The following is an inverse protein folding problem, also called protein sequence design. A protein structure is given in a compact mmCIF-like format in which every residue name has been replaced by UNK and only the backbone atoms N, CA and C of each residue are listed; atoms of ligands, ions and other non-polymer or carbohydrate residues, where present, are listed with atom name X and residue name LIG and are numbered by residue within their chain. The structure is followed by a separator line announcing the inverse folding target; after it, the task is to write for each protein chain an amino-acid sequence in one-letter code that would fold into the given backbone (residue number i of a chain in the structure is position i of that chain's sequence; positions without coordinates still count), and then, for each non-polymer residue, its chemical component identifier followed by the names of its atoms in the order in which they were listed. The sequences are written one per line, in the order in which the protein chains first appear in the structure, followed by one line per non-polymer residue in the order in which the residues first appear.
data_IF_730094275476
#
_entry.id   IF_730094275476
#
_cell.length_a   1.000
_cell.length_b   1.000
_cell.length_c   1.000
_cell.angle_alpha   90.00
_cell.angle_beta   90.00
_cell.angle_gamma   90.00
#
_symmetry.space_group_name_H-M   'P 1'
#
loop_
_entity.id
_entity.type
_entity.pdbx_description
1 polymer ?
#
# COMPACT_ATOMS: atom_id res chain seq x y z
N UNK A 1 -10.14 -9.92 -7.94
CA UNK A 1 -10.02 -11.09 -6.96
C UNK A 1 -9.94 -10.95 -5.48
N UNK A 2 -10.48 -11.52 -4.54
CA UNK A 2 -9.98 -11.47 -2.75
C UNK A 2 -9.48 -12.99 -2.72
N UNK A 3 -8.29 -12.52 -2.19
CA UNK A 3 -7.15 -14.12 -1.71
C UNK A 3 -6.68 -13.98 -0.41
N UNK A 4 -6.36 -14.93 0.27
CA UNK A 4 -5.15 -15.14 1.33
C UNK A 4 -3.82 -14.44 1.17
N UNK A 5 -3.47 -15.24 0.17
CA UNK A 5 -2.13 -15.28 -0.25
C UNK A 5 -1.91 -15.34 -2.05
N UNK A 6 -0.82 -15.16 -2.33
CA UNK A 6 -0.79 -15.26 -3.94
C UNK A 6 0.80 -15.42 -4.13
N UNK A 7 1.12 -15.79 -5.22
CA UNK A 7 2.29 -16.07 -5.46
C UNK A 7 3.03 -14.93 -6.31
N UNK A 8 4.26 -14.88 -6.44
CA UNK A 8 4.83 -13.49 -7.63
C UNK A 8 4.27 -13.63 -8.72
N UNK A 9 4.58 -15.03 -9.72
CA UNK A 9 4.09 -14.93 -10.72
C UNK A 9 2.61 -14.62 -11.16
N UNK A 10 2.16 -15.14 -9.57
CA UNK A 10 0.39 -15.33 -10.19
C UNK A 10 0.12 -14.02 -9.83
N UNK A 11 1.22 -12.60 -9.22
CA UNK A 11 0.42 -11.41 -9.16
C UNK A 11 0.52 -10.94 -11.04
N UNK A 12 2.07 -11.14 -11.57
CA UNK A 12 2.57 -10.25 -12.30
C UNK A 12 1.92 -10.67 -13.47
N UNK A 13 1.44 -11.91 -13.71
CA UNK A 13 0.00 -12.31 -14.71
C UNK A 13 -1.01 -11.92 -14.71
N UNK A 14 -1.36 -11.61 -13.40
CA UNK A 14 -2.55 -11.37 -13.52
C UNK A 14 -2.89 -10.09 -13.90
N UNK A 15 -1.49 -8.97 -13.49
CA UNK A 15 -1.53 -7.41 -13.76
C UNK A 15 -1.20 -6.97 -15.32
N UNK A 16 -0.82 -8.15 -16.04
CA UNK A 16 -0.12 -8.22 -17.24
C UNK A 16 -0.98 -8.48 -18.13
N UNK A 17 -2.44 -8.79 -17.63
CA UNK A 17 -3.89 -8.70 -18.46
C UNK A 17 -4.91 -7.91 -17.61
N UNK A 18 -4.09 -6.78 -16.50
CA UNK A 18 -5.09 -5.47 -16.49
C UNK A 18 -6.60 -5.91 -15.27
N UNK A 19 -5.90 -7.25 -14.51
CA UNK A 19 -6.35 -7.72 -13.45
C UNK A 19 -5.93 -7.18 -11.89
N UNK A 20 -6.65 -7.48 -10.86
CA UNK A 20 -5.82 -6.76 -9.86
C UNK A 20 -6.18 -7.84 -8.86
N UNK A 21 -5.41 -7.94 -7.53
CA UNK A 21 -5.38 -8.74 -6.34
C UNK A 21 -5.43 -8.47 -5.39
N UNK A 22 -6.60 -8.33 -4.42
CA UNK A 22 -6.48 -7.55 -3.42
C UNK A 22 -6.71 -8.92 -2.42
N UNK A 23 -5.74 -8.94 -1.35
CA UNK A 23 -5.04 -9.58 -0.30
C UNK A 23 -5.89 -9.31 1.08
N UNK A 24 -6.63 -10.11 1.54
CA UNK A 24 -7.35 -9.82 2.80
C UNK A 24 -6.95 -10.81 4.16
N UNK A 25 -6.58 -9.91 4.90
CA UNK A 25 -6.57 -10.89 6.96
C UNK A 25 -7.78 -11.05 6.90
N UNK A 26 -7.94 -12.78 6.69
CA UNK A 26 -9.17 -12.90 7.91
C UNK A 26 -8.82 -14.10 8.73
N UNK A 27 -9.03 -14.15 10.00
CA UNK A 27 -8.69 -14.76 11.15
C UNK A 27 -10.17 -15.99 10.96
N UNK A 28 -9.82 -17.47 11.46
CA UNK A 28 -10.30 -18.46 10.97
C UNK A 28 -12.01 -18.48 11.62
N UNK A 29 -12.36 -17.54 12.28
CA UNK A 29 -13.65 -17.24 12.97
C UNK A 29 -14.44 -16.71 11.35
N UNK A 30 -13.80 -15.47 10.73
CA UNK A 30 -14.07 -14.64 10.25
C UNK A 30 -14.14 -15.50 8.52
N UNK A 31 -13.41 -16.35 8.65
CA UNK A 31 -13.66 -17.12 7.06
C UNK A 31 -14.65 -18.21 7.16
N UNK A 32 -15.12 -18.66 8.43
CA UNK A 32 -15.75 -19.70 8.71
C UNK A 32 -17.11 -18.53 7.84
N UNK A 33 -17.67 -17.55 8.80
CA UNK A 33 -18.16 -16.39 8.59
C UNK A 33 -18.42 -16.41 7.14
N UNK A 34 -17.44 -16.05 6.29
CA UNK A 34 -17.23 -15.33 5.20
C UNK A 34 -17.71 -17.08 4.14
N UNK A 35 -17.60 -17.97 3.97
CA UNK A 35 -18.11 -19.38 4.22
C UNK A 35 -19.43 -19.66 3.61
N UNK A 36 -19.72 -19.69 5.34
CA UNK A 36 -21.44 -20.08 6.07
C UNK A 36 -21.66 -18.90 6.86
N UNK A 37 -22.40 -17.71 6.24
CA UNK A 37 -22.79 -16.65 7.11
C UNK A 37 -24.14 -17.20 7.94
N UNK A 38 -24.91 -18.28 7.17
CA UNK A 38 -26.10 -18.66 7.84
C UNK A 38 -25.77 -19.26 8.87
N UNK A 39 -24.71 -19.69 9.73
CA UNK A 39 -24.28 -20.40 10.77
C UNK A 39 -23.83 -19.69 12.15
N UNK A 40 -24.31 -17.95 11.57
CA UNK A 40 -23.74 -17.15 12.89
C UNK A 40 -25.08 -16.29 13.00
N UNK A 41 -25.75 -16.13 13.99
CA UNK A 41 -26.25 -15.47 14.32
C UNK A 41 -26.21 -13.86 14.74
N UNK A 42 -24.35 -13.42 14.92
CA UNK A 42 -24.07 -12.36 15.02
C UNK A 42 -22.68 -12.53 14.46
N UNK A 43 -22.00 -11.67 13.14
CA UNK A 43 -21.43 -11.44 12.61
C UNK A 43 -20.24 -11.39 13.51
N UNK A 44 -19.31 -12.41 13.38
CA UNK A 44 -17.62 -11.88 14.26
C UNK A 44 -17.42 -10.35 13.23
N UNK A 45 -16.45 -9.48 14.39
CA UNK A 45 -15.62 -8.35 14.04
C UNK A 45 -14.28 -8.65 13.24
N UNK A 46 -13.92 -8.01 12.30
CA UNK A 46 -12.09 -8.31 12.22
C UNK A 46 -11.82 -8.16 12.63
N UNK A 47 -10.37 -8.83 12.66
CA UNK A 47 -9.50 -9.21 13.80
C UNK A 47 -8.85 -8.39 13.62
N UNK A 48 -7.61 -8.33 14.39
CA UNK A 48 -6.33 -6.96 14.13
C UNK A 48 -5.46 -8.06 13.89
N UNK A 49 -4.15 -7.83 12.61
CA UNK A 49 -3.16 -8.82 12.25
C UNK A 49 -2.23 -9.25 13.38
N UNK A 50 -1.54 -9.96 13.83
CA UNK A 50 -0.63 -10.22 15.03
C UNK A 50 0.89 -9.30 13.83
N UNK A 51 1.93 -9.47 14.68
CA UNK A 51 3.26 -8.99 14.14
C UNK A 51 3.81 -9.56 12.84
N UNK A 52 3.77 -10.86 13.03
CA UNK A 52 4.23 -11.90 11.53
C UNK A 52 3.34 -11.46 10.04
N UNK A 53 1.78 -11.63 10.72
CA UNK A 53 1.06 -11.11 9.57
C UNK A 53 1.01 -9.82 8.91
N UNK A 54 0.91 -8.74 10.19
CA UNK A 54 1.43 -7.42 9.42
C UNK A 54 2.61 -7.63 8.33
N UNK A 55 4.17 -7.96 8.59
CA UNK A 55 5.41 -8.22 8.04
C UNK A 55 4.80 -9.02 6.44
N UNK A 56 4.00 -9.56 6.37
CA UNK A 56 3.68 -10.69 5.72
C UNK A 56 2.78 -9.79 4.85
N UNK A 57 1.83 -8.96 5.21
CA UNK A 57 1.42 -7.95 4.58
C UNK A 57 1.67 -7.15 3.77
N UNK A 58 2.72 -6.19 4.63
CA UNK A 58 3.56 -5.39 4.03
C UNK A 58 4.72 -5.82 2.95
N UNK A 59 5.23 -6.80 3.11
CA UNK A 59 5.69 -7.90 1.87
C UNK A 59 4.64 -7.98 0.56
N UNK A 60 3.56 -8.15 0.76
CA UNK A 60 2.33 -8.64 -0.41
C UNK A 60 2.06 -6.92 -1.26
N UNK A 61 2.56 -6.37 -0.41
CA UNK A 61 1.69 -4.93 -0.92
C UNK A 61 3.27 -3.99 -1.50
N UNK A 62 4.08 -4.68 -1.28
CA UNK A 62 5.77 -4.43 -1.77
C UNK A 62 5.99 -5.23 -3.00
N UNK A 63 5.01 -6.04 -3.30
CA UNK A 63 4.84 -6.88 -4.57
C UNK A 63 3.90 -6.37 -5.46
N UNK A 64 3.46 -5.15 -5.27
CA UNK A 64 2.22 -4.28 -5.71
C UNK A 64 1.14 -5.59 -6.00
N UNK A 65 0.65 -6.38 -4.74
CA UNK A 65 -0.90 -6.16 -4.87
C UNK A 65 -1.54 -5.25 -3.39
N UNK A 66 -3.13 -5.15 -3.38
CA UNK A 66 -3.73 -4.30 -2.67
C UNK A 66 -3.94 -5.16 -1.84
N UNK A 67 -3.51 -4.12 -0.39
CA UNK A 67 -3.79 -5.69 0.60
C UNK A 67 -4.59 -4.61 1.78
N UNK A 68 -5.61 -5.00 2.44
CA UNK A 68 -6.52 -5.20 3.16
C UNK A 68 -6.64 -5.70 4.66
N UNK A 69 -6.31 -4.82 5.51
CA UNK A 69 -6.31 -5.04 6.98
C UNK A 69 -6.72 -3.58 7.74
N UNK A 70 -6.84 -4.18 9.23
CA UNK A 70 -7.16 -2.86 10.18
C UNK A 70 -5.45 -2.96 10.49
N UNK A 71 -4.91 -1.56 9.87
CA UNK A 71 -3.73 -1.24 10.77
C UNK A 71 -3.45 -1.18 11.78
N UNK A 72 -2.28 -1.42 12.51
CA UNK A 72 -2.40 -1.25 13.96
C UNK A 72 -1.64 0.18 14.43
N UNK A 73 -1.95 0.50 15.54
CA UNK A 73 -1.50 2.11 15.61
C UNK A 73 -0.54 2.50 15.28
N UNK A 74 0.46 1.20 16.20
CA UNK A 74 1.91 1.58 15.64
C UNK A 74 2.43 1.63 14.31
N UNK A 75 2.37 1.20 13.52
CA UNK A 75 2.32 1.22 11.75
C UNK A 75 2.11 2.69 11.51
N UNK A 76 0.57 2.77 11.61
CA UNK A 76 0.07 4.03 11.76
C UNK A 76 0.95 5.48 11.79
N UNK A 77 1.22 5.28 13.06
CA UNK A 77 2.06 6.06 13.66
C UNK A 77 3.68 6.41 12.94
N UNK A 78 4.34 4.93 12.58
CA UNK A 78 5.50 5.11 11.99
C UNK A 78 5.76 5.48 10.03
N UNK A 79 4.67 5.45 9.92
CA UNK A 79 4.12 5.60 8.49
C UNK A 79 4.20 7.31 8.47
N UNK A 80 2.98 7.66 9.50
CA UNK A 80 3.01 9.55 9.31
C UNK A 80 4.57 9.76 9.49
N UNK A 81 5.81 9.20 10.69
CA UNK A 81 6.48 10.09 11.37
C UNK A 81 7.33 9.85 9.82
N UNK A 82 7.68 8.87 9.15
CA UNK A 82 8.23 8.34 7.64
C UNK A 82 7.88 9.42 7.15
N UNK A 83 6.71 9.27 6.54
CA UNK A 83 6.20 10.20 5.52
C UNK A 83 6.39 12.24 6.20
N UNK A 84 6.47 12.78 7.39
CA UNK A 84 7.10 13.62 7.74
C UNK A 84 8.50 14.06 7.03
N UNK A 85 9.54 13.28 7.97
CA UNK A 85 10.69 13.18 7.08
C UNK A 85 11.03 13.14 5.84
N UNK A 86 10.60 12.40 5.45
CA UNK A 86 10.66 12.41 3.44
C UNK A 86 9.95 13.80 2.89
N UNK A 87 8.54 14.30 3.67
CA UNK A 87 8.35 15.76 3.22
C UNK A 87 9.50 17.08 3.72
N UNK A 88 10.05 16.68 4.69
CA UNK A 88 11.31 17.86 4.83
C UNK A 88 11.86 17.83 4.34
N UNK A 89 12.89 16.27 3.79
CA UNK A 89 13.86 16.16 3.05
C UNK A 89 13.35 16.54 1.64
N UNK A 90 12.41 16.56 0.76
CA UNK A 90 11.90 16.68 -0.40
C UNK A 90 11.43 18.13 -0.40
N UNK A 91 11.25 18.71 0.55
CA UNK A 91 10.92 20.40 0.69
C UNK A 91 12.41 21.18 0.62
N UNK A 92 13.70 20.36 1.13
CA UNK A 92 14.89 20.98 1.13
C UNK A 92 15.39 20.83 0.26
N UNK A 93 15.44 19.68 -0.63
CA UNK A 93 15.84 19.01 -1.61
C UNK A 93 15.20 19.94 -3.36
N UNK A 94 13.85 19.91 -3.33
CA UNK A 94 13.00 20.85 -4.30
C UNK A 94 13.21 22.11 -4.06
N UNK A 95 13.29 22.53 -2.91
CA UNK A 95 14.00 24.11 -2.70
C UNK A 95 15.13 24.54 -3.79
N UNK A 96 15.71 23.32 -3.12
CA UNK A 96 17.38 23.70 -3.67
C UNK A 96 17.35 23.52 -5.11
N UNK A 97 16.48 22.75 -5.90
CA UNK A 97 16.55 22.28 -7.04
C UNK A 97 15.71 23.12 -7.87
N UNK A 98 15.14 23.82 -7.77
CA UNK A 98 14.35 24.70 -8.00
C UNK A 98 15.22 26.21 -8.03
N UNK A 99 15.78 26.37 -7.03
CA UNK A 99 16.74 27.68 -6.73
C UNK A 99 17.72 27.85 -7.83
N UNK A 100 18.63 26.21 -8.35
CA UNK A 100 19.73 25.71 -9.41
C UNK A 100 18.93 25.77 -10.54
N UNK A 101 18.01 25.77 -10.56
CA UNK A 101 16.79 25.76 -12.08
C UNK A 101 16.70 27.56 -12.65
N UNK A 102 16.09 27.98 -11.30
CA UNK A 102 15.98 29.53 -11.49
C UNK A 102 17.41 30.26 -12.05
N UNK A 103 18.80 29.43 -10.99
CA UNK A 103 20.05 30.40 -11.42
C UNK A 103 20.58 30.07 -12.69
N UNK A 104 19.90 28.74 -13.47
CA UNK A 104 20.76 28.04 -14.81
C UNK A 104 20.12 28.82 -16.24
N UNK A 105 19.02 29.88 -15.40
CA UNK A 105 18.35 30.26 -16.96
C UNK A 105 18.11 29.09 -18.09
N UNK A 106 17.48 28.04 -17.55
CA UNK A 106 16.97 27.26 -18.30
C UNK A 106 15.17 27.10 -18.65
N UNK A 107 14.39 27.64 -18.01
CA UNK A 107 13.00 27.95 -18.24
C UNK A 107 12.62 28.33 -19.53
N UNK A 108 13.76 29.14 -20.03
CA UNK A 108 12.84 29.78 -21.63
C UNK A 108 13.09 28.68 -22.85
N UNK A 109 13.77 27.31 -22.22
CA UNK A 109 14.05 27.01 -23.25
C UNK A 109 13.07 25.84 -24.06
N UNK A 110 12.32 25.73 -22.96
CA UNK A 110 11.24 24.41 -23.37
C UNK A 110 10.05 24.49 -23.85
N UNK A 111 9.80 26.01 -23.71
CA UNK A 111 8.54 26.69 -24.57
C UNK A 111 8.77 26.90 -25.59
N UNK A 112 9.30 26.72 -26.35
CA UNK A 112 10.11 27.50 -27.47
C UNK A 112 9.36 26.47 -28.83
N UNK A 113 9.44 25.29 -28.66
CA UNK A 113 9.44 24.56 -29.88
C UNK A 113 8.29 23.71 -29.83
N UNK A 114 7.47 23.90 -30.62
CA UNK A 114 6.31 23.45 -31.04
C UNK A 114 6.37 22.26 -32.08
#
# INVERSE_FOLDING_TARGET
MLVACADQSSIDAIKAVGGSITIVYMERVALRAHVKPWKFEVLPRTARPGLKMTTYMEKMKARGALVKYIKPLWLIEEEKRLQTQLRELQGEDGAAIARKLVESGEYLKKTTLG
#
